data_IF_566941623722
#
_entry.id   IF_566941623722
#
_cell.length_a   1.000
_cell.length_b   1.000
_cell.length_c   1.000
_cell.angle_alpha   90.00
_cell.angle_beta   90.00
_cell.angle_gamma   90.00
#
_symmetry.space_group_name_H-M   'P 1'
#
loop_
_entity.id
_entity.type
_entity.pdbx_description
1 polymer ?
#
# COMPACT_ATOMS: atom_id res chain seq x y z
N UNK A 1 4.93 18.58 -16.60
CA UNK A 1 3.86 18.09 -15.57
C UNK A 1 3.28 19.30 -14.95
N UNK A 2 2.65 19.86 -14.83
CA UNK A 2 2.50 20.83 -13.44
C UNK A 2 2.24 20.16 -11.90
N UNK A 3 2.66 20.52 -11.04
CA UNK A 3 2.18 19.57 -8.92
C UNK A 3 0.65 19.45 -9.47
N UNK A 4 -0.01 18.63 -9.31
CA UNK A 4 -0.82 18.25 -9.12
C UNK A 4 -1.66 18.98 -7.31
N UNK A 5 -2.57 19.91 -7.43
CA UNK A 5 -3.25 20.59 -5.93
C UNK A 5 -3.52 19.72 -5.10
N UNK A 6 -4.20 18.71 -5.54
CA UNK A 6 -4.47 17.41 -4.39
C UNK A 6 -3.82 16.00 -4.59
N UNK A 7 -3.50 15.21 -4.02
CA UNK A 7 -2.77 14.01 -3.95
C UNK A 7 -4.13 12.60 -4.43
N UNK A 8 -4.05 12.10 -5.28
CA UNK A 8 -5.25 10.89 -5.33
C UNK A 8 -4.49 9.61 -4.96
N UNK A 9 -5.71 9.05 -3.88
CA UNK A 9 -5.43 8.12 -3.00
C UNK A 9 -6.37 7.22 -3.21
N UNK A 10 -5.26 5.86 -3.55
CA UNK A 10 -6.20 4.69 -3.52
C UNK A 10 -6.35 4.60 -2.22
N UNK A 11 -7.64 4.26 -1.93
CA UNK A 11 -8.12 3.64 -0.27
C UNK A 11 -8.39 2.74 -0.13
N UNK A 12 -8.45 1.43 -0.98
CA UNK A 12 -8.02 0.13 -1.15
C UNK A 12 -7.55 -0.83 -1.95
N UNK A 13 -5.89 -1.10 -1.60
CA UNK A 13 -5.08 -2.46 -2.26
C UNK A 13 -5.15 -3.37 -1.10
N UNK A 14 -4.01 -4.14 -1.60
CA UNK A 14 -3.11 -5.35 -1.10
C UNK A 14 -2.09 -5.69 -1.80
N UNK A 15 -0.94 -5.99 -0.96
CA UNK A 15 0.15 -6.59 -1.19
C UNK A 15 0.50 -7.82 -0.11
N UNK A 16 1.01 -8.17 -0.33
CA UNK A 16 2.01 -9.50 0.20
C UNK A 16 2.74 -10.14 -0.90
N UNK A 17 3.45 -11.38 0.20
CA UNK A 17 4.27 -12.35 -0.33
C UNK A 17 3.52 -14.03 -0.83
N UNK A 18 2.24 -13.59 -0.53
CA UNK A 18 1.61 -15.14 -0.21
C UNK A 18 0.39 -15.21 -1.46
N UNK A 19 -0.42 -14.46 -1.00
CA UNK A 19 -2.00 -14.28 -1.43
C UNK A 19 -2.03 -13.26 -3.08
N UNK A 20 -1.28 -11.98 -2.46
CA UNK A 20 -1.07 -10.61 -3.32
C UNK A 20 0.11 -10.77 -3.83
N UNK A 21 0.47 -9.55 -5.10
CA UNK A 21 1.25 -9.11 -5.16
C UNK A 21 2.49 -8.48 -4.72
N UNK A 22 3.82 -8.31 -4.87
CA UNK A 22 4.76 -7.59 -4.21
C UNK A 22 4.50 -5.95 -4.10
N UNK A 23 4.64 -5.25 -3.47
CA UNK A 23 4.93 -4.14 -3.47
C UNK A 23 4.95 -3.15 -4.39
N UNK A 24 6.14 -4.00 -5.07
CA UNK A 24 6.74 -2.96 -6.81
C UNK A 24 6.08 -3.26 -7.81
N UNK A 25 4.77 -4.27 -7.71
CA UNK A 25 3.74 -4.09 -9.00
C UNK A 25 2.93 -3.36 -8.58
N UNK A 26 2.45 -2.49 -7.26
CA UNK A 26 1.63 -1.33 -6.75
C UNK A 26 2.36 -0.63 -7.59
N UNK A 27 3.21 -0.45 -7.11
CA UNK A 27 4.23 1.09 -7.49
C UNK A 27 4.24 1.20 -9.49
N UNK A 28 4.50 0.30 -9.67
CA UNK A 28 4.31 0.27 -11.14
C UNK A 28 2.97 0.63 -11.78
N UNK A 29 1.61 0.02 -10.90
CA UNK A 29 0.49 0.69 -11.43
C UNK A 29 0.07 2.08 -11.05
N UNK A 30 0.37 2.61 -10.02
CA UNK A 30 0.46 3.50 -9.04
C UNK A 30 1.42 5.00 -10.33
N UNK A 31 2.39 4.57 -10.47
CA UNK A 31 2.69 5.25 -11.41
C UNK A 31 2.32 5.71 -13.26
N UNK A 32 1.69 4.86 -13.57
CA UNK A 32 0.86 4.62 -14.83
C UNK A 32 -0.46 5.23 -14.37
N UNK A 33 -1.70 5.03 -13.55
CA UNK A 33 -2.52 5.21 -12.68
C UNK A 33 -2.56 6.94 -12.42
N UNK A 34 -1.26 7.50 -12.12
CA UNK A 34 -1.17 8.99 -11.59
C UNK A 34 -1.94 8.56 -9.61
N UNK A 35 -1.29 7.93 -9.48
CA UNK A 35 -2.07 7.65 -8.00
C UNK A 35 -0.85 7.80 -7.03
N UNK A 36 -0.90 8.98 -6.47
CA UNK A 36 0.02 9.93 -5.38
C UNK A 36 0.49 8.91 -3.90
N UNK A 37 -0.69 8.34 -3.41
CA UNK A 37 -0.66 7.44 -2.42
C UNK A 37 -1.49 6.15 -2.05
N UNK A 38 -1.48 5.33 -1.20
CA UNK A 38 -1.69 4.45 -1.36
C UNK A 38 -2.28 4.02 0.36
N UNK A 39 -3.29 2.63 0.46
CA UNK A 39 -3.93 2.40 1.64
C UNK A 39 -3.79 1.17 1.51
N UNK A 40 -3.38 0.31 2.50
CA UNK A 40 -2.70 -1.02 2.51
C UNK A 40 -3.75 -1.69 3.39
N UNK A 41 -4.56 -2.42 2.88
CA UNK A 41 -5.33 -3.70 3.85
C UNK A 41 -5.09 -4.80 3.72
N UNK A 42 -4.84 -5.27 5.69
CA UNK A 42 -4.52 -6.56 5.29
C UNK A 42 -5.82 -7.29 5.17
N UNK A 43 -5.57 -9.03 4.54
CA UNK A 43 -6.53 -9.89 4.41
C UNK A 43 -7.19 -10.66 5.50
N UNK A 44 -7.56 -10.97 5.39
CA UNK A 44 -8.45 -11.69 6.49
C UNK A 44 -7.96 -12.82 6.81
N UNK A 45 -7.65 -13.47 8.32
CA UNK A 45 -6.69 -14.40 8.12
C UNK A 45 -5.24 -14.31 8.55
N UNK A 46 -4.63 -12.84 8.63
CA UNK A 46 -3.27 -12.90 8.61
C UNK A 46 -3.15 -11.96 9.31
N UNK A 47 -2.67 -11.84 10.68
CA UNK A 47 -1.87 -10.85 11.56
C UNK A 47 -0.72 -10.59 11.73
N UNK A 48 -0.06 -11.13 10.42
CA UNK A 48 1.76 -11.00 10.14
C UNK A 48 1.41 -9.62 9.23
N UNK A 49 1.71 -8.36 9.76
CA UNK A 49 2.27 -7.22 9.14
C UNK A 49 3.60 -7.12 9.13
N UNK A 50 4.34 -7.11 9.08
CA UNK A 50 5.78 -7.67 8.84
C UNK A 50 5.78 -7.06 7.82
N UNK A 51 5.33 -7.59 6.69
CA UNK A 51 5.81 -7.07 5.55
C UNK A 51 5.16 -5.49 5.17
N UNK A 52 4.10 -5.18 5.60
CA UNK A 52 3.16 -4.22 5.22
C UNK A 52 4.02 -3.21 6.11
N UNK A 53 4.46 -3.15 7.01
CA UNK A 53 5.56 -1.77 8.18
C UNK A 53 6.44 -2.50 7.23
N UNK A 54 7.13 -2.69 6.87
CA UNK A 54 8.16 -2.47 6.06
C UNK A 54 8.16 -1.69 5.24
N UNK A 55 7.26 -2.00 3.99
CA UNK A 55 6.60 -1.33 3.11
C UNK A 55 6.81 -0.11 3.00
N UNK A 56 5.67 0.76 4.39
CA UNK A 56 5.60 1.83 4.90
C UNK A 56 6.86 2.45 5.34
N UNK A 57 8.03 1.81 6.56
CA UNK A 57 9.14 2.04 6.46
C UNK A 57 10.35 2.92 5.13
N UNK A 58 9.93 1.94 4.43
CA UNK A 58 11.08 1.93 2.82
C UNK A 58 10.34 3.12 2.19
N UNK A 59 9.00 3.45 1.97
CA UNK A 59 8.48 4.33 1.44
C UNK A 59 7.93 5.47 2.61
N UNK A 60 8.51 6.23 3.12
CA UNK A 60 8.37 7.14 3.77
C UNK A 60 6.81 8.54 3.13
N UNK A 61 5.98 8.09 3.85
CA UNK A 61 5.08 9.48 3.14
C UNK A 61 4.09 8.90 2.26
N UNK A 62 3.77 7.79 1.65
CA UNK A 62 3.79 7.11 0.57
C UNK A 62 2.34 6.78 0.86
N UNK A 63 2.56 5.39 1.81
CA UNK A 63 1.46 4.59 2.33
C UNK A 63 0.67 4.57 3.76
N UNK A 64 -0.49 4.45 3.85
CA UNK A 64 -0.85 3.79 5.57
C UNK A 64 -1.27 3.00 5.18
N UNK A 65 -1.75 2.00 6.55
CA UNK A 65 -2.36 0.61 6.25
C UNK A 65 -4.02 0.19 7.75
N UNK A 66 -4.65 -0.09 6.77
CA UNK A 66 -5.51 -1.30 8.22
C UNK A 66 -5.48 -2.17 8.46
N UNK A 67 -5.14 -2.49 9.66
CA UNK A 67 -4.31 -4.11 9.67
C UNK A 67 -5.49 -5.15 10.45
N UNK A 68 -4.49 -6.08 10.48
CA UNK A 68 -5.59 -6.78 11.45
C UNK A 68 -4.25 -7.06 12.55
N UNK A 69 -4.69 -7.42 14.00
CA UNK A 69 -4.06 -7.71 15.32
C UNK A 69 -4.84 -8.61 15.56
N UNK A 70 -4.06 -9.42 16.44
CA UNK A 70 -4.64 -10.94 17.22
C UNK A 70 -4.89 -10.23 18.64
N UNK A 71 -5.98 -11.13 18.92
CA UNK A 71 -6.55 -10.46 20.68
C UNK A 71 -5.54 -11.82 20.99
#
# INVERSE_FOLDING_TARGET
MGEREFAVVDTHCHIGLHKYEPVEVLLFHMERAGVDQAVFIQYLGNSDNSYIVEMMEVHPGRFAAAMIVAY
#
